data_IF_299924232009
#
_entry.id   IF_299924232009
#
_cell.length_a   1.000
_cell.length_b   1.000
_cell.length_c   1.000
_cell.angle_alpha   90.00
_cell.angle_beta   90.00
_cell.angle_gamma   90.00
#
_symmetry.space_group_name_H-M   'P 1'
#
loop_
_entity.id
_entity.type
_entity.pdbx_description
1 polymer ?
#
# COMPACT_ATOMS: atom_id res chain seq x y z
N UNK A 1 -15.21 -13.30 6.74
CA UNK A 1 -14.85 -11.82 6.64
C UNK A 1 -14.33 -11.59 5.24
N UNK A 2 -14.29 -10.97 4.33
CA UNK A 2 -13.72 -10.37 3.17
C UNK A 2 -12.87 -9.81 3.54
N UNK A 3 -11.64 -10.00 3.71
CA UNK A 3 -10.19 -9.16 4.13
C UNK A 3 -9.65 -8.86 2.36
N UNK A 4 -8.93 -7.61 2.08
CA UNK A 4 -8.79 -6.94 0.97
C UNK A 4 -7.60 -6.07 0.71
N UNK A 5 -6.77 -6.00 -0.18
CA UNK A 5 -6.03 -4.94 0.01
C UNK A 5 -6.30 -4.17 -0.92
N UNK A 6 -5.83 -3.28 -1.43
CA UNK A 6 -5.74 -2.36 -2.38
C UNK A 6 -4.82 -1.03 -2.31
N UNK A 7 -4.67 -0.38 -3.39
CA UNK A 7 -3.33 0.73 -3.77
C UNK A 7 -4.38 1.92 -4.07
N UNK A 8 -3.96 3.02 -3.62
CA UNK A 8 -4.18 4.27 -3.70
C UNK A 8 -3.30 5.23 -4.25
N UNK A 9 -3.15 6.07 -5.15
CA UNK A 9 -2.22 6.97 -5.18
C UNK A 9 -2.14 8.38 -3.89
N UNK A 10 -0.71 8.61 -4.12
CA UNK A 10 -0.99 9.95 -3.39
C UNK A 10 -0.55 11.20 -3.99
N UNK A 11 -0.94 12.29 -4.28
CA UNK A 11 0.10 13.24 -5.18
C UNK A 11 0.71 13.78 -3.95
N UNK A 12 2.53 13.96 -3.87
CA UNK A 12 3.41 13.97 -2.87
C UNK A 12 3.94 15.32 -3.75
N UNK A 13 3.82 16.69 -3.11
CA UNK A 13 4.83 17.68 -3.78
C UNK A 13 6.32 17.38 -3.19
N UNK A 14 7.04 17.19 -3.98
CA UNK A 14 8.31 17.32 -3.69
C UNK A 14 9.45 18.72 -4.08
N UNK A 15 9.57 19.10 -2.99
CA UNK A 15 10.07 20.58 -2.88
C UNK A 15 10.71 21.07 -3.93
N UNK A 16 10.25 21.74 -4.81
CA UNK A 16 10.38 22.53 -6.11
C UNK A 16 10.93 22.03 -7.24
N UNK A 17 10.83 20.39 -7.51
CA UNK A 17 11.01 19.50 -8.56
C UNK A 17 10.12 19.51 -9.21
N UNK A 18 8.52 19.02 -8.89
CA UNK A 18 7.44 18.98 -9.12
C UNK A 18 6.55 18.01 -8.32
N UNK A 19 4.97 17.32 -9.03
CA UNK A 19 4.38 16.56 -8.02
C UNK A 19 5.18 15.03 -8.51
N UNK A 20 5.32 14.32 -7.46
CA UNK A 20 5.40 12.95 -7.88
C UNK A 20 4.54 12.14 -7.15
N UNK A 21 4.17 10.86 -7.84
CA UNK A 21 2.75 10.44 -6.87
C UNK A 21 4.10 9.34 -6.86
N UNK A 22 3.15 8.90 -5.03
CA UNK A 22 3.57 8.15 -4.45
C UNK A 22 2.36 7.37 -4.15
N UNK A 23 2.14 5.76 -3.78
CA UNK A 23 1.14 5.28 -3.71
C UNK A 23 1.18 4.28 -2.15
N UNK A 24 -0.08 4.22 -1.10
CA UNK A 24 -0.26 3.76 -0.31
C UNK A 24 -1.15 2.58 -0.69
N UNK A 25 -0.65 1.62 0.30
CA UNK A 25 -1.79 0.65 0.50
C UNK A 25 -2.58 0.50 1.50
N UNK A 26 -3.92 0.23 1.81
CA UNK A 26 -5.38 -0.03 2.23
C UNK A 26 -5.60 -1.08 2.60
N UNK A 27 -5.77 -1.44 3.48
CA UNK A 27 -6.28 -2.93 4.40
C UNK A 27 -7.95 -2.93 4.48
N UNK A 28 -8.49 -3.35 4.06
CA UNK A 28 -10.54 -3.31 4.34
C UNK A 28 -10.76 -4.18 4.39
N UNK A 29 -12.02 -4.47 5.59
CA UNK A 29 -13.22 -5.83 5.33
C UNK A 29 -14.18 -4.94 5.24
N UNK A 30 -14.97 -5.54 3.44
CA UNK A 30 -16.13 -4.75 3.22
C UNK A 30 -15.81 -2.97 2.94
N UNK A 31 -16.63 -2.18 3.89
CA UNK A 31 -16.29 -1.03 3.35
C UNK A 31 -15.79 -0.35 4.32
N UNK A 32 -15.00 -0.93 5.60
CA UNK A 32 -14.30 -0.42 6.44
C UNK A 32 -12.81 -0.85 6.76
N UNK A 33 -12.31 0.71 6.25
CA UNK A 33 -10.77 0.67 6.30
C UNK A 33 -10.50 0.85 7.92
N UNK A 34 -9.50 -0.54 7.82
CA UNK A 34 -8.69 -1.32 8.82
C UNK A 34 -7.82 -0.02 9.08
N UNK A 35 -6.55 -0.40 8.09
CA UNK A 35 -5.26 0.13 8.05
C UNK A 35 -5.04 1.00 6.68
N UNK A 36 -4.43 1.68 6.67
CA UNK A 36 -3.33 2.87 5.84
C UNK A 36 -2.22 2.61 5.92
N UNK A 37 -1.18 1.99 4.69
CA UNK A 37 0.39 2.01 4.80
C UNK A 37 0.36 3.20 3.68
N UNK A 38 1.08 4.30 4.28
CA UNK A 38 1.69 5.50 3.28
C UNK A 38 2.71 5.34 2.45
N UNK A 39 3.12 6.14 2.15
CA UNK A 39 4.38 6.63 1.27
C UNK A 39 5.18 4.88 0.87
N UNK A 40 4.78 4.14 0.62
CA UNK A 40 4.97 3.03 0.26
C UNK A 40 6.08 2.70 -1.42
N UNK A 41 5.94 3.25 -2.38
CA UNK A 41 6.42 3.46 -3.10
C UNK A 41 5.90 4.44 -4.16
N UNK A 42 6.91 4.96 -5.51
CA UNK A 42 6.37 5.81 -6.14
C UNK A 42 5.88 5.05 -7.38
N UNK A 43 6.61 3.63 -7.69
CA UNK A 43 6.22 2.49 -9.11
C UNK A 43 4.61 1.95 -8.58
N UNK A 44 4.31 1.89 -9.07
CA UNK A 44 2.87 1.99 -9.56
C UNK A 44 2.87 0.67 -9.37
N UNK A 45 3.70 -0.46 -10.54
CA UNK A 45 3.75 -1.90 -10.82
C UNK A 45 4.04 -2.33 -9.48
N UNK A 46 5.19 -1.88 -8.82
CA UNK A 46 5.53 -2.66 -7.44
C UNK A 46 4.63 -2.90 -6.53
N UNK A 47 4.15 -1.66 -6.74
CA UNK A 47 2.82 -1.75 -5.33
C UNK A 47 1.47 -2.61 -6.24
N UNK A 48 1.71 -3.01 -6.92
CA UNK A 48 0.52 -3.86 -7.73
C UNK A 48 0.57 -4.94 -7.27
N UNK A 49 1.62 -5.27 -7.61
CA UNK A 49 2.57 -6.80 -7.25
C UNK A 49 2.93 -7.09 -5.76
N UNK A 50 2.65 -5.94 -5.37
CA UNK A 50 2.85 -6.25 -3.07
C UNK A 50 1.61 -6.57 -3.16
N UNK A 51 0.56 -5.86 -3.57
CA UNK A 51 -1.32 -6.31 -3.25
C UNK A 51 -1.53 -7.01 -3.55
N UNK A 52 -1.30 -7.74 -5.01
CA UNK A 52 -1.76 -8.46 -5.07
C UNK A 52 -0.76 -10.29 -4.70
N UNK A 53 -0.12 -9.73 -3.83
CA UNK A 53 0.71 -10.92 -2.77
C UNK A 53 0.82 -10.78 -2.02
N UNK A 54 0.05 -9.48 -1.03
CA UNK A 54 -1.02 -9.66 0.29
C UNK A 54 -2.35 -10.32 0.18
N UNK A 55 -2.81 -9.92 -0.71
CA UNK A 55 -4.73 -10.74 -1.13
C UNK A 55 -4.26 -12.50 -1.48
N UNK A 56 -3.43 -12.91 -2.02
CA UNK A 56 -3.37 -14.05 -2.39
C UNK A 56 -2.77 -14.61 -1.31
N UNK A 57 -1.94 -14.28 -0.23
CA UNK A 57 -1.36 -15.01 0.58
C UNK A 57 -2.00 -14.75 2.05
N UNK A 58 -3.62 -14.34 2.32
CA UNK A 58 -4.51 -13.49 3.36
C UNK A 58 -3.81 -12.91 4.37
N UNK A 59 -2.88 -11.74 4.23
CA UNK A 59 -1.77 -11.71 5.35
C UNK A 59 -2.25 -10.60 5.90
N UNK A 60 -2.38 -10.90 7.25
CA UNK A 60 -2.66 -9.93 8.37
C UNK A 60 -2.24 -8.57 8.47
N UNK A 61 -2.96 -7.32 8.73
CA UNK A 61 -2.80 -6.41 8.14
C UNK A 61 -1.14 -6.14 9.10
N UNK A 62 -1.04 -6.27 10.60
CA UNK A 62 -0.01 -6.42 11.49
C UNK A 62 0.75 -6.66 10.73
N UNK A 63 0.93 -7.95 10.03
CA UNK A 63 2.15 -8.48 9.37
C UNK A 63 2.77 -7.86 8.09
N UNK A 64 1.55 -7.56 7.66
CA UNK A 64 1.83 -6.88 6.28
C UNK A 64 2.29 -5.54 6.17
N UNK A 65 2.80 -4.44 7.72
CA UNK A 65 3.29 -3.59 7.91
C UNK A 65 4.46 -3.63 7.81
N UNK A 66 4.88 -4.85 8.54
CA UNK A 66 6.37 -5.35 8.74
C UNK A 66 7.12 -5.50 7.49
N UNK A 67 6.09 -6.03 6.49
CA UNK A 67 6.82 -6.93 5.42
C UNK A 67 7.22 -5.98 3.92
N UNK A 68 5.95 -4.66 4.29
CA UNK A 68 5.97 -4.06 3.32
C UNK A 68 7.26 -3.10 4.03
N UNK A 69 7.46 -2.67 4.80
CA UNK A 69 8.46 -1.74 5.22
C UNK A 69 10.08 -2.62 4.92
N UNK A 70 9.98 -3.85 5.38
CA UNK A 70 11.16 -4.53 4.80
C UNK A 70 11.60 -4.96 3.50
N UNK A 71 10.42 -5.19 2.90
CA UNK A 71 10.30 -4.85 1.22
C UNK A 71 11.37 -3.42 0.44
N UNK A 72 11.02 -1.93 1.18
CA UNK A 72 10.89 -0.57 0.51
C UNK A 72 12.15 0.01 1.05
N UNK A 73 12.96 -0.78 2.41
CA UNK A 73 13.97 0.06 2.84
C UNK A 73 14.87 0.05 2.28
#
# INVERSE_FOLDING_TARGET
MNYQYSYYQMDTEIDGVGVCATYGIRFSCGKDCITDIRDVSTDRDTVSEIVRLLNRNAVSPIHAAEVIIDLIG
#
